data_IF_366540216042
#
_entry.id   IF_366540216042
#
_cell.length_a   1.000
_cell.length_b   1.000
_cell.length_c   1.000
_cell.angle_alpha   90.00
_cell.angle_beta   90.00
_cell.angle_gamma   90.00
#
_symmetry.space_group_name_H-M   'P 1'
#
loop_
_entity.id
_entity.type
_entity.pdbx_description
1 polymer ?
#
# COMPACT_ATOMS: atom_id res chain seq x y z
N UNK A 1 35.41 10.71 34.13
CA UNK A 1 34.09 11.71 33.54
C UNK A 1 34.07 12.58 32.82
N UNK A 2 34.38 11.74 31.61
CA UNK A 2 33.90 10.69 30.45
C UNK A 2 32.50 11.75 29.64
N UNK A 3 33.03 12.21 28.66
CA UNK A 3 32.06 11.96 27.54
C UNK A 3 31.65 11.54 26.55
N UNK A 4 30.39 10.84 27.27
CA UNK A 4 30.28 9.71 26.26
C UNK A 4 29.75 10.37 24.83
N UNK A 5 29.97 9.45 23.94
CA UNK A 5 29.84 10.13 22.32
C UNK A 5 28.64 9.15 22.30
N UNK A 6 27.55 10.00 21.92
CA UNK A 6 26.18 9.40 21.25
C UNK A 6 26.63 8.31 20.15
N UNK A 7 25.71 6.75 20.83
CA UNK A 7 25.74 6.11 20.13
C UNK A 7 24.94 6.05 18.52
N UNK A 8 25.87 6.12 17.17
CA UNK A 8 24.99 6.50 16.13
C UNK A 8 24.50 4.73 16.28
N UNK A 9 22.93 4.79 16.14
CA UNK A 9 21.82 4.40 16.15
C UNK A 9 22.26 3.26 14.21
N UNK A 10 22.30 1.93 14.57
CA UNK A 10 22.30 0.86 13.71
C UNK A 10 21.27 1.86 12.42
N UNK A 11 21.83 1.88 10.97
CA UNK A 11 21.19 1.81 10.07
C UNK A 11 20.04 1.28 9.80
N UNK A 12 18.74 1.17 9.61
CA UNK A 12 18.20 0.19 9.11
C UNK A 12 18.17 -0.51 7.54
N UNK A 13 18.49 -1.56 7.48
CA UNK A 13 19.16 -2.37 6.32
C UNK A 13 17.65 -1.56 5.33
N UNK A 14 17.77 -1.47 3.67
CA UNK A 14 16.63 -0.72 3.18
C UNK A 14 15.94 -2.08 2.70
N UNK A 15 15.12 -2.72 2.74
CA UNK A 15 14.46 -3.60 2.25
C UNK A 15 15.07 -4.06 0.76
N UNK A 16 15.60 -5.17 0.58
CA UNK A 16 15.68 -5.47 -0.91
C UNK A 16 14.30 -5.37 -2.00
N UNK A 17 14.74 -4.90 -2.90
CA UNK A 17 13.41 -5.01 -3.84
C UNK A 17 13.10 -6.13 -3.70
N UNK A 18 11.78 -6.59 -3.85
CA UNK A 18 11.34 -7.71 -3.93
C UNK A 18 11.44 -8.37 -5.22
N UNK A 19 12.19 -9.67 -5.44
CA UNK A 19 12.84 -10.41 -6.24
C UNK A 19 11.49 -10.69 -7.40
N UNK A 20 11.43 -10.01 -8.87
CA UNK A 20 10.51 -9.79 -9.63
C UNK A 20 9.35 -11.33 -9.58
N UNK A 21 9.86 -12.56 -9.38
CA UNK A 21 9.47 -13.77 -9.56
C UNK A 21 8.50 -13.38 -8.43
N UNK A 22 8.70 -13.04 -6.79
CA UNK A 22 7.93 -13.16 -5.69
C UNK A 22 6.47 -12.31 -6.09
N UNK A 23 6.56 -11.37 -7.30
CA UNK A 23 5.36 -10.68 -7.72
C UNK A 23 4.51 -11.24 -8.63
N UNK A 24 5.05 -11.96 -9.16
CA UNK A 24 4.39 -12.76 -10.29
C UNK A 24 3.87 -14.00 -9.49
N UNK A 25 4.23 -14.59 -8.83
CA UNK A 25 3.22 -15.97 -7.51
C UNK A 25 2.17 -15.48 -6.99
N UNK A 26 2.35 -14.24 -6.72
CA UNK A 26 1.48 -12.82 -6.18
C UNK A 26 -0.18 -12.61 -7.03
N UNK A 27 0.50 -12.66 -8.26
CA UNK A 27 -0.77 -12.91 -9.26
C UNK A 27 -1.84 -13.72 -9.29
N UNK A 28 -1.49 -14.58 -8.87
CA UNK A 28 -2.59 -15.79 -8.59
C UNK A 28 -3.69 -15.36 -7.51
N UNK A 29 -3.61 -14.56 -6.30
CA UNK A 29 -4.37 -14.67 -5.93
C UNK A 29 -5.43 -13.34 -6.07
N UNK A 30 -6.68 -13.08 -6.16
CA UNK A 30 -7.69 -12.02 -5.93
C UNK A 30 -7.04 -11.00 -5.09
N UNK A 31 -6.80 -9.51 -6.21
CA UNK A 31 -5.70 -8.83 -5.25
C UNK A 31 -6.62 -7.16 -5.95
N UNK A 32 -7.06 -6.96 -4.70
CA UNK A 32 -7.78 -5.64 -4.98
C UNK A 32 -6.82 -4.10 -3.60
N UNK A 33 -6.62 -3.24 -4.88
CA UNK A 33 -6.00 -2.30 -4.54
C UNK A 33 -6.79 -1.07 -4.06
N UNK A 34 -6.87 -0.19 -3.17
CA UNK A 34 -7.76 1.17 -2.93
C UNK A 34 -6.89 2.39 -2.47
N UNK A 35 -7.15 3.48 -2.49
CA UNK A 35 -6.60 4.49 -1.79
C UNK A 35 -6.94 5.36 -2.05
N UNK A 36 -6.94 6.51 -1.10
CA UNK A 36 -8.28 8.13 -0.93
C UNK A 36 -7.82 9.00 -1.91
N UNK A 37 -8.81 9.44 -2.37
CA UNK A 37 -8.33 10.24 -3.48
C UNK A 37 -7.69 12.06 -3.41
N UNK A 38 -8.02 11.78 -1.90
CA UNK A 38 -6.95 13.03 -1.01
C UNK A 38 -5.52 12.62 -0.31
N UNK A 39 -5.27 11.24 -0.52
CA UNK A 39 -4.63 10.41 -0.17
C UNK A 39 -2.80 11.40 -0.32
N UNK A 40 -2.17 12.11 0.00
CA UNK A 40 -0.68 12.90 -0.23
C UNK A 40 0.47 11.98 -0.09
N UNK A 41 0.29 11.18 0.49
CA UNK A 41 1.57 10.21 0.67
C UNK A 41 1.17 9.26 -0.69
N UNK A 42 0.44 8.68 -0.51
CA UNK A 42 0.16 7.64 -1.83
C UNK A 42 -0.67 7.67 -2.90
N UNK A 43 -0.62 9.30 -3.73
CA UNK A 43 -2.10 9.51 -4.59
C UNK A 43 -2.26 8.99 -5.56
N UNK A 44 -3.42 8.77 -5.78
CA UNK A 44 -4.06 7.62 -7.29
C UNK A 44 -3.21 7.95 -8.12
N UNK A 45 -2.81 8.60 -8.79
CA UNK A 45 -1.48 8.75 -10.22
C UNK A 45 -0.33 8.20 -9.98
N UNK A 46 -0.15 8.07 -9.03
CA UNK A 46 1.34 7.62 -8.53
C UNK A 46 1.16 5.84 -8.45
N UNK A 47 -0.17 5.32 -7.67
CA UNK A 47 -0.85 4.16 -7.34
C UNK A 47 -0.73 3.52 -8.57
N UNK A 48 -2.33 4.07 -8.98
CA UNK A 48 -2.73 3.58 -10.80
C UNK A 48 -2.04 2.70 -10.91
N UNK A 49 -0.54 3.58 -12.01
CA UNK A 49 -0.38 2.86 -12.87
C UNK A 49 0.97 1.76 -12.35
N UNK A 50 0.98 2.17 -11.06
CA UNK A 50 1.87 0.98 -10.17
C UNK A 50 1.12 -0.62 -10.10
N UNK A 51 -0.06 -0.39 -9.48
CA UNK A 51 -1.53 -1.43 -9.41
C UNK A 51 -1.19 -1.97 -10.61
N UNK A 52 -1.57 -1.82 -11.69
CA UNK A 52 -1.77 -2.04 -12.92
C UNK A 52 -0.33 -2.97 -13.56
N UNK A 53 0.89 -2.10 -13.19
CA UNK A 53 2.01 -2.78 -13.99
C UNK A 53 2.42 -4.44 -12.76
N UNK A 54 2.57 -4.19 -11.92
CA UNK A 54 2.96 -5.15 -10.59
C UNK A 54 1.86 -6.35 -10.33
N UNK A 55 0.42 -5.97 -10.12
CA UNK A 55 -0.26 -6.59 -9.90
C UNK A 55 -1.42 -6.90 -10.60
N UNK A 56 -1.37 -6.43 -11.89
CA UNK A 56 -2.66 -6.41 -12.77
C UNK A 56 -3.81 -5.71 -12.38
N UNK A 57 -4.05 -5.38 -11.90
CA UNK A 57 -5.04 -4.59 -11.22
C UNK A 57 -5.43 -3.34 -10.94
N UNK A 58 -7.03 -3.06 -11.32
CA UNK A 58 -7.13 -1.34 -11.30
C UNK A 58 -7.19 -0.60 -9.90
N UNK A 59 -6.86 0.58 -9.88
CA UNK A 59 -6.86 1.14 -8.44
C UNK A 59 -8.76 1.51 -7.92
N UNK A 60 -8.91 0.72 -6.88
CA UNK A 60 -10.17 1.78 -6.50
C UNK A 60 -10.00 3.31 -5.44
N UNK A 61 -10.42 4.53 -6.17
CA UNK A 61 -10.44 5.45 -5.59
C UNK A 61 -11.58 5.70 -4.66
N UNK A 62 -11.34 6.21 -3.17
CA UNK A 62 -12.68 6.65 -2.32
C UNK A 62 -12.69 7.75 -2.02
N UNK A 63 -13.45 8.63 -3.27
CA UNK A 63 -13.59 9.86 -3.25
C UNK A 63 -13.65 11.37 -2.07
N UNK A 64 -14.63 10.14 -1.03
CA UNK A 64 -14.31 11.00 0.11
C UNK A 64 -12.67 11.33 1.24
N UNK A 65 -11.78 9.75 1.15
CA UNK A 65 -10.76 10.29 1.95
C UNK A 65 -9.48 10.65 1.36
N UNK A 66 -8.80 10.10 2.51
CA UNK A 66 -7.37 10.60 2.50
C UNK A 66 -6.09 8.94 2.46
N UNK A 67 -5.31 8.99 3.29
CA UNK A 67 -4.68 8.08 3.67
C UNK A 67 -5.15 7.13 4.61
N UNK A 68 -6.41 7.23 5.71
CA UNK A 68 -6.26 6.54 6.87
C UNK A 68 -7.65 5.56 6.10
N UNK A 69 -8.02 5.33 5.39
CA UNK A 69 -9.02 4.58 4.76
C UNK A 69 -9.99 3.83 6.04
N UNK A 70 -9.23 3.09 7.17
CA UNK A 70 -9.95 2.52 7.72
C UNK A 70 -10.17 3.17 8.63
N UNK A 71 -10.31 4.26 9.01
CA UNK A 71 -10.74 5.74 10.03
C UNK A 71 -11.79 6.35 9.76
N UNK A 72 -11.50 6.50 8.03
CA UNK A 72 -11.89 7.41 7.33
C UNK A 72 -13.31 7.24 6.53
N UNK A 73 -13.51 5.75 6.24
CA UNK A 73 -14.41 5.25 5.25
C UNK A 73 -14.35 3.94 5.55
N UNK A 74 -14.71 3.60 7.11
CA UNK A 74 -14.72 1.82 7.39
C UNK A 74 -15.67 1.46 6.42
N UNK A 75 -17.24 1.43 6.59
CA UNK A 75 -18.18 1.48 5.61
C UNK A 75 -17.48 0.29 4.39
N UNK A 76 -17.02 2.05 3.31
CA UNK A 76 -16.78 1.68 2.34
C UNK A 76 -15.60 0.43 1.90
N UNK A 77 -14.74 0.11 3.13
CA UNK A 77 -13.81 -1.00 2.94
C UNK A 77 -14.11 -2.06 3.74
N UNK A 78 -15.43 -2.29 4.26
CA UNK A 78 -15.78 -3.62 4.35
C UNK A 78 -16.67 -3.71 3.18
N UNK A 79 -17.30 -3.19 2.56
CA UNK A 79 -18.11 -3.64 1.37
C UNK A 79 -16.96 -3.88 0.75
N UNK A 80 -15.83 -3.07 0.21
CA UNK A 80 -14.85 -3.26 -0.87
C UNK A 80 -14.22 -4.72 -0.79
N UNK A 81 -13.79 -4.79 1.04
CA UNK A 81 -13.37 -6.43 1.50
C UNK A 81 -14.33 -7.27 0.71
N UNK A 82 -15.84 -7.22 0.86
CA UNK A 82 -16.45 -8.02 1.03
C UNK A 82 -16.45 -8.97 -0.54
N UNK A 83 -16.60 -7.83 -2.06
CA UNK A 83 -16.30 -8.02 -3.13
C UNK A 83 -15.12 -8.54 -3.89
N UNK A 84 -14.01 -8.48 -2.63
CA UNK A 84 -12.58 -9.13 -2.84
C UNK A 84 -12.99 -10.68 -2.50
N UNK A 85 -13.67 -11.10 -1.69
CA UNK A 85 -13.83 -12.24 -1.31
C UNK A 85 -15.13 -13.24 -1.94
N UNK A 86 -15.72 -12.36 -2.36
CA UNK A 86 -16.71 -13.13 -3.63
C UNK A 86 -15.92 -12.96 -5.12
N UNK A 87 -15.33 -13.12 -5.52
CA UNK A 87 -14.69 -13.21 -6.69
C UNK A 87 -13.55 -14.28 -6.69
#
# INVERSE_FOLDING_TARGET
MDGAGRPLLPQQPRPSPAASGALAERRAVPCLVATGRYDVFLPPRRVGPAAQRHLGTRLHVLDGSGHLLLDEAPDEIVALVGRALAA
#
